data_IF_047710381548
#
_entry.id   IF_047710381548
#
_cell.length_a   1.000
_cell.length_b   1.000
_cell.length_c   1.000
_cell.angle_alpha   90.00
_cell.angle_beta   90.00
_cell.angle_gamma   90.00
#
_symmetry.space_group_name_H-M   'P 1'
#
loop_
_entity.id
_entity.type
_entity.pdbx_description
1 polymer ?
#
# COMPACT_ATOMS: atom_id res chain seq x y z
N UNK A 1 33.19 59.06 -100.75
CA UNK A 1 32.67 57.93 -102.19
C UNK A 1 33.69 58.21 -103.13
N UNK A 2 34.31 59.21 -104.02
CA UNK A 2 35.46 58.91 -105.30
C UNK A 2 36.76 57.35 -104.91
N UNK A 3 37.10 57.31 -103.48
CA UNK A 3 38.13 56.51 -103.47
C UNK A 3 37.85 55.09 -103.22
N UNK A 4 36.42 55.06 -102.54
CA UNK A 4 35.49 53.80 -102.76
C UNK A 4 35.03 53.15 -103.69
N UNK A 5 34.44 53.49 -104.67
CA UNK A 5 34.23 53.50 -105.56
C UNK A 5 35.86 53.08 -106.81
N UNK A 6 36.80 53.65 -106.18
CA UNK A 6 38.05 53.09 -107.20
C UNK A 6 38.65 51.47 -106.55
N UNK A 7 38.64 51.64 -105.19
CA UNK A 7 39.04 50.29 -104.18
C UNK A 7 37.54 48.86 -105.14
N UNK A 8 36.69 49.20 -105.06
CA UNK A 8 35.54 48.54 -105.74
C UNK A 8 35.99 48.05 -106.56
N UNK A 9 36.45 49.20 -107.70
CA UNK A 9 36.76 49.18 -109.40
C UNK A 9 37.74 48.09 -109.32
N UNK A 10 38.86 48.57 -108.33
CA UNK A 10 40.11 47.32 -108.52
C UNK A 10 39.74 45.64 -107.92
N UNK A 11 38.80 45.62 -107.02
CA UNK A 11 38.26 44.30 -106.56
C UNK A 11 37.96 43.61 -107.57
N UNK A 12 36.87 43.92 -108.33
CA UNK A 12 36.36 43.26 -109.50
C UNK A 12 37.21 43.35 -111.03
N UNK A 13 38.72 43.60 -110.69
CA UNK A 13 39.57 43.07 -111.82
C UNK A 13 40.46 42.52 -111.75
N UNK A 14 40.63 41.54 -110.11
CA UNK A 14 42.13 40.60 -110.23
C UNK A 14 41.01 39.10 -109.84
N UNK A 15 40.84 38.16 -111.21
CA UNK A 15 40.64 37.35 -111.32
C UNK A 15 41.74 36.31 -111.24
N UNK A 16 42.22 36.22 -109.70
CA UNK A 16 43.65 35.24 -109.33
C UNK A 16 42.83 34.16 -108.60
N UNK A 17 42.85 32.67 -109.10
CA UNK A 17 42.72 31.47 -108.29
C UNK A 17 43.30 31.35 -107.03
N UNK A 18 44.93 32.33 -106.99
CA UNK A 18 45.88 31.87 -105.99
C UNK A 18 45.53 32.69 -105.25
N UNK A 19 44.78 33.59 -104.69
CA UNK A 19 44.49 34.44 -103.84
C UNK A 19 43.31 33.64 -102.93
N UNK A 20 42.50 33.18 -104.00
CA UNK A 20 41.37 31.72 -103.83
C UNK A 20 41.96 31.11 -102.73
N UNK A 21 42.94 29.93 -103.73
CA UNK A 21 43.17 29.22 -102.73
C UNK A 21 44.30 29.80 -101.45
N UNK A 22 44.68 30.64 -101.47
CA UNK A 22 45.62 31.55 -100.50
C UNK A 22 44.70 31.45 -99.16
N UNK A 23 43.34 32.78 -99.81
CA UNK A 23 41.86 32.83 -98.68
C UNK A 23 41.34 31.36 -98.27
N UNK A 24 40.98 30.64 -99.21
CA UNK A 24 40.89 28.88 -98.62
C UNK A 24 42.02 28.11 -98.06
N UNK A 25 43.17 28.45 -97.67
CA UNK A 25 44.19 27.94 -97.05
C UNK A 25 44.34 28.50 -95.95
N UNK A 26 44.40 29.92 -95.53
CA UNK A 26 44.27 30.86 -94.23
C UNK A 26 42.55 30.57 -93.96
N UNK A 27 41.70 30.73 -94.55
CA UNK A 27 40.30 30.11 -93.86
C UNK A 27 40.13 27.91 -93.74
N UNK A 28 40.99 27.68 -94.56
CA UNK A 28 40.72 26.06 -94.18
C UNK A 28 42.01 25.63 -92.67
N UNK A 29 43.02 27.00 -92.71
CA UNK A 29 43.85 26.93 -91.19
C UNK A 29 42.78 26.83 -89.91
N UNK A 30 41.40 27.58 -90.60
CA UNK A 30 40.09 28.05 -89.34
C UNK A 30 39.59 26.89 -89.35
N UNK A 31 39.59 25.72 -90.45
CA UNK A 31 38.82 24.39 -90.01
C UNK A 31 38.94 23.92 -88.50
N UNK A 32 38.25 24.04 -87.88
CA UNK A 32 37.55 23.57 -86.55
C UNK A 32 37.27 22.22 -86.77
N UNK A 33 38.24 21.31 -86.04
CA UNK A 33 37.61 19.56 -86.37
C UNK A 33 36.21 19.21 -85.58
N UNK A 34 35.29 19.87 -85.07
CA UNK A 34 34.30 20.40 -84.58
C UNK A 34 32.98 20.49 -85.43
N UNK A 35 31.77 19.42 -85.37
CA UNK A 35 30.70 20.21 -86.32
C UNK A 35 29.61 20.23 -85.36
N UNK A 36 28.34 20.96 -85.68
CA UNK A 36 27.23 21.29 -85.28
C UNK A 36 26.42 20.04 -84.41
N UNK A 37 26.86 19.17 -83.16
CA UNK A 37 25.81 18.31 -83.26
C UNK A 37 24.29 17.93 -82.65
N UNK A 38 23.76 18.22 -84.03
CA UNK A 38 22.10 17.88 -83.73
C UNK A 38 21.26 17.15 -83.28
N UNK A 39 22.42 15.66 -82.73
CA UNK A 39 21.55 14.25 -82.78
C UNK A 39 21.56 14.12 -81.25
N UNK A 40 22.08 14.59 -80.30
CA UNK A 40 22.05 14.67 -78.73
C UNK A 40 20.43 14.42 -78.33
N UNK A 41 20.19 13.21 -77.96
CA UNK A 41 18.55 13.06 -77.80
C UNK A 41 18.62 13.54 -76.14
N UNK A 42 16.90 14.08 -76.24
CA UNK A 42 16.93 14.68 -75.07
C UNK A 42 17.58 13.25 -73.54
N UNK A 43 17.60 14.28 -72.24
CA UNK A 43 17.55 13.11 -71.42
C UNK A 43 18.62 13.50 -70.40
N UNK A 44 19.04 12.37 -69.25
CA UNK A 44 19.99 12.39 -67.88
C UNK A 44 21.33 12.45 -69.01
N UNK A 45 21.90 13.17 -68.65
CA UNK A 45 23.75 13.22 -68.62
C UNK A 45 24.40 13.24 -67.96
N UNK A 46 26.09 12.76 -67.70
CA UNK A 46 27.13 13.75 -67.54
C UNK A 46 27.82 14.24 -67.82
N UNK A 47 28.23 15.23 -67.54
CA UNK A 47 29.40 16.13 -68.44
C UNK A 47 30.45 15.82 -67.50
N UNK A 48 31.43 15.53 -68.66
CA UNK A 48 32.56 15.10 -68.09
C UNK A 48 33.89 15.63 -68.54
N UNK A 49 34.77 17.04 -68.15
CA UNK A 49 36.03 16.70 -68.52
C UNK A 49 36.92 16.52 -68.85
N UNK A 50 37.28 16.26 -70.55
CA UNK A 50 38.19 15.58 -70.63
C UNK A 50 39.48 15.33 -70.46
N UNK A 51 40.21 16.18 -70.41
CA UNK A 51 41.67 16.82 -69.89
C UNK A 51 41.99 16.10 -68.31
N UNK A 52 40.79 15.97 -67.34
CA UNK A 52 40.94 15.69 -66.19
C UNK A 52 39.85 14.16 -65.45
N UNK A 53 39.26 13.86 -66.51
CA UNK A 53 38.21 12.50 -65.80
C UNK A 53 36.89 13.26 -65.00
N UNK A 54 37.10 14.43 -64.31
CA UNK A 54 36.27 14.80 -63.41
C UNK A 54 34.68 15.38 -63.99
N UNK A 55 33.67 15.16 -63.11
CA UNK A 55 32.48 15.21 -63.60
C UNK A 55 31.95 16.82 -63.06
N UNK A 56 30.97 17.24 -63.97
CA UNK A 56 30.33 18.54 -63.55
C UNK A 56 29.53 18.41 -61.77
N UNK A 57 29.59 18.90 -61.54
CA UNK A 57 28.81 19.65 -60.31
C UNK A 57 28.24 21.00 -59.74
N UNK A 58 27.22 20.83 -59.18
CA UNK A 58 27.09 22.03 -58.30
C UNK A 58 27.41 21.93 -57.02
N UNK A 59 28.63 23.03 -56.52
CA UNK A 59 29.48 23.19 -55.19
C UNK A 59 28.42 23.09 -53.91
N UNK A 60 28.43 22.03 -53.08
CA UNK A 60 27.72 21.49 -51.74
C UNK A 60 26.81 22.60 -51.41
N UNK A 61 28.12 24.19 -50.48
CA UNK A 61 27.63 24.96 -49.84
C UNK A 61 27.30 25.98 -50.67
N UNK A 62 27.93 26.43 -51.35
CA UNK A 62 27.69 27.34 -52.73
C UNK A 62 26.84 26.88 -54.02
N UNK A 63 25.18 26.94 -53.69
CA UNK A 63 24.31 26.56 -55.01
C UNK A 63 24.82 27.48 -55.98
N UNK A 64 24.75 28.28 -56.02
CA UNK A 64 25.66 29.31 -57.41
C UNK A 64 26.76 28.96 -58.42
N UNK A 65 27.87 27.94 -57.52
CA UNK A 65 29.00 27.86 -58.28
C UNK A 65 28.80 26.43 -59.03
N UNK A 66 29.12 26.44 -60.13
CA UNK A 66 29.25 24.94 -60.73
C UNK A 66 30.82 24.80 -61.07
N UNK A 67 31.56 23.88 -60.40
CA UNK A 67 32.52 22.89 -60.40
C UNK A 67 33.09 21.65 -60.78
N UNK A 68 33.73 21.18 -61.23
CA UNK A 68 34.52 20.49 -61.70
C UNK A 68 34.72 19.28 -60.43
N UNK A 69 34.18 17.76 -59.83
CA UNK A 69 35.03 16.94 -59.13
C UNK A 69 35.10 15.36 -59.45
N UNK A 70 36.29 15.08 -58.88
CA UNK A 70 35.77 13.55 -58.86
C UNK A 70 35.22 12.39 -59.04
N UNK A 71 34.96 11.51 -60.31
CA UNK A 71 33.95 11.08 -59.80
C UNK A 71 33.21 10.09 -58.49
N UNK A 72 32.07 10.50 -57.57
CA UNK A 72 32.43 9.50 -56.48
C UNK A 72 31.79 8.15 -57.02
N UNK A 73 32.64 7.11 -56.75
CA UNK A 73 32.71 6.02 -56.92
C UNK A 73 31.85 5.09 -56.23
N UNK A 74 30.52 5.86 -55.46
CA UNK A 74 29.55 4.98 -55.42
C UNK A 74 28.26 6.58 -55.21
N UNK A 75 27.88 6.89 -56.79
CA UNK A 75 26.45 7.15 -56.37
C UNK A 75 25.44 6.43 -57.18
N UNK A 76 24.47 6.75 -56.91
CA UNK A 76 23.29 6.02 -57.27
C UNK A 76 22.75 6.26 -59.00
N UNK A 77 23.43 5.30 -59.74
CA UNK A 77 23.37 5.05 -60.57
C UNK A 77 22.16 4.82 -61.55
N UNK A 78 21.04 5.24 -61.10
CA UNK A 78 19.80 5.64 -60.72
C UNK A 78 19.26 7.01 -61.76
N UNK A 79 19.19 7.21 -62.78
CA UNK A 79 19.00 8.30 -63.58
C UNK A 79 18.43 9.58 -62.68
N UNK A 80 19.00 10.73 -62.58
CA UNK A 80 18.60 12.03 -62.19
C UNK A 80 18.32 11.99 -60.83
N UNK A 81 19.20 11.04 -59.99
CA UNK A 81 19.56 11.35 -58.50
C UNK A 81 21.10 11.48 -58.10
N UNK A 82 22.11 11.76 -59.34
CA UNK A 82 23.33 12.24 -59.12
C UNK A 82 23.44 13.85 -58.36
N UNK A 83 24.81 13.96 -57.86
CA UNK A 83 24.73 15.60 -57.97
C UNK A 83 25.83 15.76 -59.19
N UNK A 84 25.96 15.13 -60.11
CA UNK A 84 26.79 15.12 -61.34
C UNK A 84 25.51 15.11 -62.44
N UNK A 85 24.42 14.85 -62.40
CA UNK A 85 22.95 13.87 -63.48
C UNK A 85 22.75 15.48 -64.02
N UNK A 86 22.77 15.91 -65.06
CA UNK A 86 22.14 16.74 -65.76
C UNK A 86 21.02 16.37 -66.99
N UNK A 87 19.67 16.97 -66.69
CA UNK A 87 18.80 17.16 -67.62
C UNK A 87 19.05 17.72 -69.02
N UNK A 88 19.45 16.86 -69.94
CA UNK A 88 19.47 18.18 -71.64
C UNK A 88 18.19 18.01 -71.96
N UNK A 89 17.53 19.26 -72.20
CA UNK A 89 16.41 19.50 -72.90
C UNK A 89 16.35 20.93 -74.23
N UNK A 90 15.91 20.05 -75.34
CA UNK A 90 16.12 20.41 -76.61
C UNK A 90 15.74 22.02 -76.10
N UNK A 91 16.28 23.27 -76.99
CA UNK A 91 15.01 24.91 -76.96
C UNK A 91 16.13 25.42 -78.16
N UNK A 92 15.16 25.40 -79.01
CA UNK A 92 15.84 25.42 -80.53
C UNK A 92 16.40 25.52 -80.90
N UNK A 93 18.21 25.50 -81.44
CA UNK A 93 19.14 25.06 -81.99
C UNK A 93 20.32 24.52 -80.96
N UNK A 94 19.78 24.47 -79.65
CA UNK A 94 20.49 24.23 -78.87
C UNK A 94 19.88 23.45 -77.31
N UNK A 95 20.36 23.10 -76.06
CA UNK A 95 20.04 22.71 -74.88
C UNK A 95 19.98 23.86 -73.96
N UNK A 96 18.56 23.79 -72.98
CA UNK A 96 18.90 23.82 -71.48
C UNK A 96 19.40 22.71 -71.00
N UNK A 97 20.45 22.90 -70.25
CA UNK A 97 20.84 21.98 -69.77
C UNK A 97 20.61 22.24 -67.79
N UNK A 98 19.22 21.58 -67.18
CA UNK A 98 19.11 21.23 -65.55
C UNK A 98 19.48 20.11 -64.94
N UNK A 99 20.36 21.03 -63.89
CA UNK A 99 20.72 19.72 -62.62
C UNK A 99 19.32 19.25 -62.13
N UNK A 100 19.42 17.90 -62.32
CA UNK A 100 18.44 16.44 -61.71
C UNK A 100 17.70 16.98 -60.27
N UNK A 101 18.78 17.28 -59.32
CA UNK A 101 18.83 17.32 -58.28
C UNK A 101 18.03 18.31 -57.41
N UNK A 102 18.81 19.60 -57.89
CA UNK A 102 18.48 20.61 -57.34
C UNK A 102 17.78 21.65 -58.91
N UNK A 103 17.22 21.32 -59.85
CA UNK A 103 16.26 22.12 -60.77
C UNK A 103 16.79 23.29 -61.18
N UNK A 104 17.87 23.66 -60.92
CA UNK A 104 19.29 24.87 -61.51
C UNK A 104 19.80 24.52 -63.05
N UNK A 105 19.17 25.47 -63.53
CA UNK A 105 20.53 25.40 -64.81
C UNK A 105 21.56 25.95 -64.83
N UNK A 106 22.37 25.90 -66.11
CA UNK A 106 23.58 25.64 -66.64
C UNK A 106 23.55 27.29 -67.02
N UNK A 107 23.97 28.52 -66.74
CA UNK A 107 23.65 29.92 -67.06
C UNK A 107 24.95 30.63 -67.19
N UNK A 108 24.86 31.66 -67.95
CA UNK A 108 26.07 32.85 -67.94
C UNK A 108 25.85 33.84 -67.21
N UNK A 109 26.95 34.35 -66.55
CA UNK A 109 26.80 35.55 -65.55
C UNK A 109 27.57 36.92 -66.18
N UNK A 110 26.85 37.72 -67.43
CA UNK A 110 27.33 38.43 -68.39
C UNK A 110 27.91 39.38 -67.76
N UNK A 111 27.23 39.46 -66.21
CA UNK A 111 27.91 40.42 -65.66
C UNK A 111 29.22 40.92 -64.63
N UNK A 112 29.92 39.26 -65.29
CA UNK A 112 30.93 39.23 -64.47
C UNK A 112 32.39 39.75 -64.07
N UNK A 113 32.27 40.30 -65.87
CA UNK A 113 33.78 40.94 -66.73
C UNK A 113 33.93 39.43 -67.37
N UNK A 114 34.91 39.71 -68.48
CA UNK A 114 35.53 38.85 -68.99
C UNK A 114 36.89 38.41 -68.88
N UNK A 115 37.48 37.08 -68.56
CA UNK A 115 36.60 35.72 -69.31
C UNK A 115 35.00 35.49 -68.29
N UNK A 116 33.90 35.24 -68.73
CA UNK A 116 32.43 35.26 -68.19
C UNK A 116 32.49 34.38 -66.82
N UNK A 117 31.75 34.02 -66.21
CA UNK A 117 31.39 33.06 -64.84
C UNK A 117 30.57 32.42 -65.48
N UNK A 118 30.33 30.80 -65.19
CA UNK A 118 29.07 30.33 -65.70
C UNK A 118 28.96 29.49 -64.05
N UNK A 119 27.70 29.72 -64.17
CA UNK A 119 26.41 29.53 -62.44
C UNK A 119 25.34 28.49 -63.17
N UNK A 120 25.05 28.05 -61.51
CA UNK A 120 23.75 27.53 -61.65
C UNK A 120 22.53 28.78 -61.10
N UNK A 121 21.30 28.66 -61.91
CA UNK A 121 20.90 29.74 -61.57
C UNK A 121 19.09 29.05 -62.15
N UNK A 122 18.54 29.59 -61.67
CA UNK A 122 17.05 29.22 -62.21
C UNK A 122 16.55 30.00 -63.81
N UNK A 123 17.50 30.55 -63.99
CA UNK A 123 17.32 30.99 -65.28
C UNK A 123 17.94 30.56 -66.64
N UNK A 124 17.10 29.87 -67.28
CA UNK A 124 18.55 28.90 -68.51
C UNK A 124 18.69 29.69 -69.26
N UNK A 125 20.16 29.46 -69.70
CA UNK A 125 20.91 29.90 -70.74
C UNK A 125 20.68 28.70 -72.24
N UNK A 126 20.88 28.93 -72.78
CA UNK A 126 20.37 27.97 -74.35
C UNK A 126 22.44 27.86 -74.49
N UNK A 127 22.56 26.19 -74.68
CA UNK A 127 24.03 25.76 -75.20
C UNK A 127 24.39 25.03 -76.19
N UNK A 128 25.28 25.44 -77.40
CA UNK A 128 25.13 25.13 -78.10
C UNK A 128 26.13 24.14 -78.21
N UNK A 129 26.28 23.04 -78.87
CA UNK A 129 26.40 21.58 -78.79
C UNK A 129 27.76 21.27 -80.04
N UNK A 130 28.67 21.10 -79.93
CA UNK A 130 29.64 20.82 -81.03
C UNK A 130 30.75 19.83 -80.89
N UNK A 131 30.65 18.76 -82.07
CA UNK A 131 31.50 17.30 -81.31
C UNK A 131 32.17 17.16 -82.94
N UNK A 132 33.71 16.62 -82.09
CA UNK A 132 34.38 16.06 -82.98
C UNK A 132 33.87 14.76 -83.99
N UNK A 133 34.57 14.33 -85.60
CA UNK A 133 33.77 12.83 -85.65
C UNK A 133 34.38 11.85 -85.15
N UNK A 134 33.56 11.02 -84.90
CA UNK A 134 34.06 9.76 -84.45
C UNK A 134 32.86 9.01 -83.11
N UNK A 135 33.76 7.78 -82.76
CA UNK A 135 32.57 7.07 -82.32
C UNK A 135 32.66 7.46 -80.85
N UNK A 136 33.39 8.44 -80.31
CA UNK A 136 33.47 8.90 -78.76
C UNK A 136 33.49 10.38 -78.94
N UNK A 137 32.89 11.10 -79.77
CA UNK A 137 32.89 12.51 -80.10
C UNK A 137 33.58 13.54 -78.93
N UNK A 138 34.79 14.16 -78.62
CA UNK A 138 34.84 14.97 -77.57
C UNK A 138 33.71 16.27 -78.22
N UNK A 139 33.52 17.20 -77.09
CA UNK A 139 32.24 17.61 -77.46
C UNK A 139 32.93 18.95 -76.60
N UNK A 140 32.17 20.47 -77.50
CA UNK A 140 32.75 21.68 -77.05
C UNK A 140 30.90 22.20 -76.83
N UNK A 141 30.66 22.93 -75.51
CA UNK A 141 29.66 23.72 -75.02
C UNK A 141 29.72 25.53 -75.13
N UNK A 142 29.13 25.53 -76.32
CA UNK A 142 28.97 27.05 -77.00
C UNK A 142 27.85 27.87 -76.47
N UNK A 143 28.45 29.16 -76.76
CA UNK A 143 26.60 29.74 -76.57
C UNK A 143 25.82 30.55 -77.67
N UNK A 144 26.80 30.58 -78.45
CA UNK A 144 26.40 30.69 -79.64
C UNK A 144 26.63 29.61 -81.08
N UNK A 145 26.37 30.24 -82.58
CA UNK A 145 26.62 29.04 -83.78
C UNK A 145 28.07 29.58 -84.26
N UNK A 146 28.90 30.26 -83.40
CA UNK A 146 29.75 30.97 -83.72
C UNK A 146 31.35 30.44 -83.18
N UNK A 147 30.83 29.70 -82.31
CA UNK A 147 32.24 29.30 -81.30
C UNK A 147 32.90 30.46 -80.31
N UNK A 148 32.41 31.95 -80.51
CA UNK A 148 32.94 32.59 -79.89
C UNK A 148 33.36 32.89 -78.48
N UNK A 149 31.97 31.76 -77.72
CA UNK A 149 32.39 31.69 -76.24
C UNK A 149 32.12 30.49 -76.04
N UNK A 150 32.83 29.66 -75.56
CA UNK A 150 32.72 28.28 -75.26
C UNK A 150 33.12 28.04 -73.61
N UNK A 151 32.77 27.04 -73.09
CA UNK A 151 32.82 26.56 -71.39
C UNK A 151 34.41 26.00 -71.55
N UNK A 152 34.57 26.42 -70.79
CA UNK A 152 36.09 25.87 -70.42
C UNK A 152 36.65 25.72 -68.67
N UNK A 153 37.64 25.07 -68.55
CA UNK A 153 38.14 24.67 -67.07
C UNK A 153 38.76 26.09 -66.92
N UNK A 154 38.31 26.66 -65.73
CA UNK A 154 39.48 27.77 -64.93
C UNK A 154 40.12 26.69 -64.03
N UNK A 155 41.18 26.74 -64.28
CA UNK A 155 42.55 25.56 -63.94
C UNK A 155 43.36 26.59 -62.65
N UNK A 156 42.80 28.00 -62.19
CA UNK A 156 43.16 29.18 -61.34
C UNK A 156 44.70 29.15 -62.20
N UNK A 157 46.09 29.37 -61.55
CA UNK A 157 47.29 29.55 -62.00
C UNK A 157 48.34 28.65 -61.59
N UNK A 158 47.89 27.68 -61.13
CA UNK A 158 48.74 26.50 -60.31
C UNK A 158 47.82 24.80 -60.10
N UNK A 159 46.75 24.89 -60.16
CA UNK A 159 46.06 23.52 -60.31
C UNK A 159 45.30 23.26 -61.72
N UNK A 160 46.28 22.20 -62.19
CA UNK A 160 45.37 21.65 -63.97
C UNK A 160 44.03 20.47 -63.32
N UNK A 161 43.58 21.27 -62.89
CA UNK A 161 41.86 20.58 -62.97
C UNK A 161 41.98 20.08 -61.08
N UNK A 162 42.38 20.15 -60.10
CA UNK A 162 41.79 20.36 -58.95
C UNK A 162 40.26 19.60 -58.61
N UNK A 163 39.98 19.34 -57.37
CA UNK A 163 38.43 19.27 -57.09
C UNK A 163 38.16 20.89 -56.86
N UNK A 164 37.05 21.18 -56.74
CA UNK A 164 36.39 22.36 -56.99
C UNK A 164 37.44 23.88 -57.81
N UNK A 165 37.75 23.08 -58.95
CA UNK A 165 37.69 24.22 -60.27
C UNK A 165 36.54 24.84 -60.51
N UNK A 166 36.00 25.81 -61.21
CA UNK A 166 35.46 26.71 -61.56
C UNK A 166 35.43 26.53 -62.89
N UNK A 167 33.98 27.02 -63.71
CA UNK A 167 33.76 27.22 -64.94
C UNK A 167 33.90 28.66 -65.41
N UNK A 168 35.05 29.10 -66.57
CA UNK A 168 34.48 30.22 -67.38
C UNK A 168 34.01 29.88 -68.88
N UNK A 169 33.59 30.77 -69.27
CA UNK A 169 33.62 31.48 -70.71
C UNK A 169 34.59 32.18 -71.82
N UNK A 170 35.30 31.27 -71.88
CA UNK A 170 36.64 31.95 -72.94
C UNK A 170 36.24 31.46 -74.86
N UNK A 171 37.23 32.17 -75.39
CA UNK A 171 36.58 31.79 -76.75
C UNK A 171 37.64 30.65 -76.92
N UNK A 172 37.75 29.96 -78.16
CA UNK A 172 37.69 28.64 -78.52
C UNK A 172 39.53 28.62 -78.77
N UNK A 173 40.14 27.96 -77.54
CA UNK A 173 41.73 27.74 -77.80
C UNK A 173 41.67 26.53 -78.44
N UNK A 174 42.76 26.28 -78.64
CA UNK A 174 42.86 24.65 -79.52
C UNK A 174 43.84 23.67 -78.27
N UNK A 175 43.34 23.87 -76.51
CA UNK A 175 43.86 23.37 -75.26
C UNK A 175 42.82 22.25 -75.00
N UNK A 176 42.86 21.50 -74.31
CA UNK A 176 41.77 20.57 -74.07
C UNK A 176 40.75 20.93 -72.73
N UNK A 177 40.86 22.77 -72.19
CA UNK A 177 40.48 22.64 -70.90
C UNK A 177 38.57 22.95 -71.85
N UNK A 178 38.65 23.27 -72.98
CA UNK A 178 37.36 23.52 -73.09
C UNK A 178 36.28 22.40 -73.89
N UNK A 179 36.80 20.89 -73.49
CA UNK A 179 36.54 19.63 -73.71
C UNK A 179 36.13 18.96 -73.04
N UNK A 180 34.50 18.91 -73.22
CA UNK A 180 33.62 17.39 -72.45
C UNK A 180 32.85 16.78 -73.58
N UNK A 181 33.19 15.30 -72.44
CA UNK A 181 32.09 14.00 -72.63
C UNK A 181 31.09 13.91 -72.51
N UNK A 182 30.03 13.56 -73.02
CA UNK A 182 28.78 14.11 -72.85
C UNK A 182 28.23 12.35 -72.54
N UNK A 183 28.45 12.02 -71.42
CA UNK A 183 27.88 10.06 -71.02
C UNK A 183 26.39 10.34 -70.58
N UNK A 184 25.87 9.50 -71.58
CA UNK A 184 23.90 9.76 -71.44
C UNK A 184 23.62 8.20 -70.40
N UNK A 185 23.16 9.19 -69.06
CA UNK A 185 22.50 7.76 -68.49
C UNK A 185 21.37 7.09 -68.51
N UNK A 186 20.14 7.82 -68.74
CA UNK A 186 18.59 7.73 -68.98
C UNK A 186 18.07 8.96 -69.54
N UNK A 187 16.76 8.47 -68.99
CA UNK A 187 15.83 9.68 -69.66
C UNK A 187 14.83 10.59 -68.50
N UNK A 188 14.87 10.02 -67.18
CA UNK A 188 14.23 10.46 -66.02
C UNK A 188 14.51 11.89 -65.44
N UNK A 189 13.66 12.57 -65.79
CA UNK A 189 13.94 14.18 -65.19
C UNK A 189 14.07 14.09 -63.42
N UNK A 190 13.75 13.23 -62.65
CA UNK A 190 14.08 13.03 -61.23
C UNK A 190 12.82 13.41 -60.14
N UNK A 191 11.80 13.75 -60.90
CA UNK A 191 10.91 14.34 -60.47
C UNK A 191 9.84 13.05 -59.75
N UNK A 192 9.40 12.08 -60.53
CA UNK A 192 8.12 10.92 -60.79
C UNK A 192 8.79 10.28 -59.62
N UNK A 193 9.74 9.43 -58.99
CA UNK A 193 10.52 8.89 -58.02
C UNK A 193 10.26 9.84 -56.81
N UNK A 194 9.73 10.53 -56.27
CA UNK A 194 10.21 11.69 -55.18
C UNK A 194 8.29 11.49 -54.66
N UNK A 195 7.47 11.59 -55.51
CA UNK A 195 5.72 11.60 -55.20
C UNK A 195 5.73 10.53 -54.44
N UNK A 196 6.19 9.35 -55.13
CA UNK A 196 5.44 7.92 -54.76
C UNK A 196 5.58 7.51 -53.58
N UNK A 197 7.79 8.21 -53.29
CA UNK A 197 8.18 8.13 -51.64
C UNK A 197 7.33 8.56 -50.62
N UNK A 198 6.75 9.93 -51.25
CA UNK A 198 5.60 10.90 -50.33
C UNK A 198 4.92 9.99 -49.86
N UNK A 199 3.72 9.58 -50.72
CA UNK A 199 2.17 8.76 -50.45
C UNK A 199 2.28 7.43 -50.05
N UNK A 200 4.09 6.64 -49.91
CA UNK A 200 3.91 5.65 -49.31
C UNK A 200 4.71 5.93 -47.59
N UNK A 201 5.15 7.18 -47.91
CA UNK A 201 5.38 7.56 -46.30
C UNK A 201 3.89 8.40 -45.38
N UNK A 202 3.40 8.68 -46.33
CA UNK A 202 2.20 9.36 -45.19
C UNK A 202 1.28 8.15 -44.72
N UNK A 203 1.13 7.25 -46.35
CA UNK A 203 0.72 6.02 -45.52
C UNK A 203 0.78 5.03 -44.57
N UNK A 204 2.33 5.05 -44.32
CA UNK A 204 3.11 4.66 -43.04
C UNK A 204 2.78 5.71 -42.09
N UNK A 205 2.61 6.91 -41.67
CA UNK A 205 2.25 7.50 -40.97
C UNK A 205 0.96 7.66 -40.35
N UNK A 206 -0.15 7.53 -41.33
CA UNK A 206 -1.51 7.29 -41.17
C UNK A 206 -1.41 6.12 -40.23
N UNK A 207 -0.98 4.28 -40.26
CA UNK A 207 -1.08 3.70 -39.70
C UNK A 207 -0.08 3.24 -38.47
N UNK A 208 1.10 3.94 -38.61
CA UNK A 208 1.52 4.70 -37.24
C UNK A 208 0.95 5.26 -36.55
N UNK A 209 0.02 6.48 -36.91
CA UNK A 209 -0.86 7.35 -35.82
C UNK A 209 -2.10 6.70 -35.30
N UNK A 210 -2.79 5.83 -36.15
CA UNK A 210 -3.90 4.45 -36.01
C UNK A 210 -3.61 3.84 -34.40
N UNK A 211 -2.62 3.09 -34.94
CA UNK A 211 -1.77 2.12 -33.81
C UNK A 211 -1.90 3.04 -32.45
N UNK A 212 -0.80 4.06 -32.83
CA UNK A 212 -0.48 5.22 -31.78
C UNK A 212 -1.49 5.68 -30.61
N UNK A 213 -2.92 5.91 -31.46
CA UNK A 213 -4.68 6.20 -31.25
C UNK A 213 -4.63 4.87 -30.21
N UNK A 214 -4.68 3.32 -30.90
CA UNK A 214 -4.81 2.45 -30.23
C UNK A 214 -4.53 1.58 -29.07
N UNK A 215 -2.95 2.07 -28.91
CA UNK A 215 -1.68 2.04 -27.52
C UNK A 215 -2.18 3.03 -26.56
N UNK A 216 -2.94 4.45 -26.94
CA UNK A 216 -3.32 5.28 -25.90
C UNK A 216 -4.47 4.74 -25.23
N UNK A 217 -5.40 4.49 -25.81
CA UNK A 217 -6.60 4.24 -24.91
C UNK A 217 -6.64 2.84 -24.35
N UNK A 218 -5.47 1.92 -25.24
CA UNK A 218 -5.27 0.48 -24.54
C UNK A 218 -3.67 1.49 -22.90
N UNK A 219 -3.72 2.21 -22.98
CA UNK A 219 -2.91 2.40 -21.60
C UNK A 219 -3.59 3.24 -20.44
N UNK A 220 -4.65 4.30 -20.95
CA UNK A 220 -5.94 4.91 -20.28
C UNK A 220 -6.35 3.19 -19.64
N UNK A 221 -7.15 2.60 -20.60
CA UNK A 221 -7.53 1.68 -19.66
C UNK A 221 -6.77 0.48 -18.42
N UNK A 222 -5.43 0.53 -18.82
CA UNK A 222 -4.48 0.63 -17.81
C UNK A 222 -4.39 0.71 -16.59
N UNK A 223 -4.32 1.64 -16.86
CA UNK A 223 -4.13 3.33 -15.74
C UNK A 223 -5.24 3.07 -15.05
N UNK A 224 -6.37 3.16 -15.61
CA UNK A 224 -8.14 2.98 -14.42
C UNK A 224 -7.15 1.79 -13.99
N UNK A 225 -7.44 0.53 -14.63
CA UNK A 225 -7.67 -0.70 -13.92
C UNK A 225 -6.57 -0.36 -12.40
N UNK A 226 -5.47 -0.22 -12.78
CA UNK A 226 -4.32 0.26 -11.88
C UNK A 226 -4.90 0.99 -10.95
N UNK A 227 -5.32 2.30 -11.15
CA UNK A 227 -5.95 2.85 -9.90
C UNK A 227 -7.03 2.03 -9.13
N UNK A 228 -7.86 1.41 -9.87
CA UNK A 228 -8.95 0.58 -9.32
C UNK A 228 -8.07 -0.54 -7.84
N UNK A 229 -7.29 -0.99 -8.13
CA UNK A 229 -6.44 -2.20 -7.72
C UNK A 229 -5.53 -1.68 -6.73
N UNK A 230 -4.90 -0.21 -7.52
CA UNK A 230 -4.46 0.39 -5.59
C UNK A 230 -5.32 0.80 -4.59
N UNK A 231 -6.44 1.33 -5.14
CA UNK A 231 -7.73 1.75 -4.67
C UNK A 231 -8.35 0.39 -3.62
N UNK A 232 -8.16 -0.53 -4.10
CA UNK A 232 -8.65 -2.36 -3.44
C UNK A 232 -7.59 -2.61 -2.52
N UNK A 233 -6.34 -2.68 -2.80
CA UNK A 233 -5.47 -2.92 -1.97
C UNK A 233 -5.26 -2.29 -0.95
N UNK A 234 -5.59 -0.70 -1.13
CA UNK A 234 -5.41 0.41 0.33
C UNK A 234 -6.61 0.13 1.51
N UNK A 235 -7.84 -0.45 0.88
CA UNK A 235 -8.70 -0.72 1.49
C UNK A 235 -8.69 -2.22 2.62
N UNK A 236 -7.73 -3.32 1.52
CA UNK A 236 -7.95 -4.42 2.58
C UNK A 236 -6.45 -4.04 3.74
N UNK A 237 -5.35 -3.23 3.08
CA UNK A 237 -4.60 -2.61 4.11
C UNK A 237 -5.01 -2.37 5.44
N UNK A 238 -6.16 -1.35 4.86
CA UNK A 238 -7.06 -0.54 6.51
C UNK A 238 -7.76 -1.45 7.10
N UNK A 239 -8.56 -2.75 6.52
CA UNK A 239 -9.10 -3.82 7.46
C UNK A 239 -8.24 -4.62 7.54
N UNK A 240 -7.49 -5.04 7.21
CA UNK A 240 -5.92 -5.79 7.76
C UNK A 240 -5.51 -5.30 9.12
N UNK A 241 -5.06 -3.83 9.31
CA UNK A 241 -4.93 -2.95 10.27
C UNK A 241 -5.75 -3.22 11.35
N UNK A 242 -7.19 -3.01 11.36
CA UNK A 242 -8.26 -3.15 12.10
C UNK A 242 -8.22 -4.25 12.85
N UNK A 243 -8.41 -4.92 12.31
CA UNK A 243 -8.26 -6.41 12.64
C UNK A 243 -6.98 -6.94 13.43
N UNK A 244 -6.06 -6.70 13.45
CA UNK A 244 -5.03 -6.44 13.93
C UNK A 244 -4.90 -6.04 15.20
N UNK A 245 -5.93 -4.63 15.49
CA UNK A 245 -5.84 -4.23 16.64
C UNK A 245 -7.23 -4.59 17.68
N UNK A 246 -8.30 -5.60 16.95
CA UNK A 246 -9.54 -6.35 17.16
C UNK A 246 -8.47 -7.61 17.95
N UNK A 247 -7.98 -8.40 17.33
CA UNK A 247 -7.26 -9.72 17.88
C UNK A 247 -6.18 -9.15 19.07
N UNK A 248 -5.49 -7.80 19.02
CA UNK A 248 -4.57 -7.36 19.79
C UNK A 248 -5.63 -7.43 21.11
N UNK A 249 -6.72 -6.53 21.55
CA UNK A 249 -7.61 -6.37 22.22
C UNK A 249 -8.10 -7.66 22.68
N UNK A 250 -8.58 -8.29 21.81
CA UNK A 250 -9.29 -10.23 22.29
C UNK A 250 -7.82 -10.75 22.99
N UNK A 251 -6.52 -10.88 22.62
CA UNK A 251 -5.53 -11.38 23.53
C UNK A 251 -5.23 -10.80 25.05
N UNK A 252 -5.93 -9.33 24.87
CA UNK A 252 -5.68 -8.58 26.66
C UNK A 252 -7.59 -9.03 27.12
N UNK A 253 -8.54 -9.28 26.77
CA UNK A 253 -9.08 -9.94 27.09
C UNK A 253 -8.91 -10.98 27.69
N UNK A 254 -8.82 -12.01 27.26
CA UNK A 254 -7.92 -13.52 27.37
C UNK A 254 -7.57 -13.85 28.19
N UNK A 255 -6.52 -12.95 28.10
CA UNK A 255 -5.17 -12.87 29.32
C UNK A 255 -6.25 -12.41 30.85
N UNK A 256 -7.12 -11.41 30.74
CA UNK A 256 -7.45 -10.71 32.16
C UNK A 256 -8.27 -11.73 32.48
N UNK A 257 -8.93 -12.70 31.86
CA UNK A 257 -10.17 -13.93 32.14
C UNK A 257 -9.51 -15.06 32.69
N UNK A 258 -8.28 -15.31 32.04
CA UNK A 258 -7.37 -16.17 32.33
C UNK A 258 -6.46 -16.11 34.21
N UNK A 259 -6.57 -14.91 34.16
CA UNK A 259 -5.67 -13.83 35.38
C UNK A 259 -6.63 -13.84 36.34
N UNK A 260 -8.24 -13.85 36.36
CA UNK A 260 -9.17 -14.14 36.83
C UNK A 260 -9.71 -15.67 37.29
N UNK A 261 -9.86 -16.21 36.38
CA UNK A 261 -10.14 -17.53 36.35
C UNK A 261 -8.80 -18.73 37.51
N UNK A 262 -7.63 -17.85 37.33
CA UNK A 262 -6.56 -18.88 38.52
C UNK A 262 -6.69 -18.24 39.63
N UNK A 263 -7.12 -17.19 40.23
CA UNK A 263 -7.66 -16.21 41.32
C UNK A 263 -8.84 -17.16 41.81
N UNK A 264 -9.84 -17.24 41.13
CA UNK A 264 -11.02 -18.09 41.44
C UNK A 264 -10.80 -19.79 41.56
N UNK A 265 -9.91 -20.21 40.96
CA UNK A 265 -9.33 -21.64 41.35
C UNK A 265 -8.80 -21.68 42.67
N UNK A 266 -7.74 -20.62 42.91
CA UNK A 266 -7.60 -20.30 44.19
C UNK A 266 -8.05 -20.02 45.05
N UNK A 267 -9.06 -19.42 45.19
CA UNK A 267 -10.05 -18.74 46.02
C UNK A 267 -11.19 -20.39 46.55
N UNK A 268 -11.50 -20.86 45.37
CA UNK A 268 -12.20 -22.36 45.81
C UNK A 268 -11.34 -23.57 46.05
N UNK A 269 -10.25 -23.47 46.39
CA UNK A 269 -9.00 -24.37 46.79
C UNK A 269 -9.05 -24.29 48.26
N UNK A 270 -9.13 -22.39 48.70
CA UNK A 270 -9.10 -22.33 50.05
C UNK A 270 -10.56 -22.44 50.71
N UNK A 271 -11.12 -22.30 50.28
CA UNK A 271 -12.62 -22.65 50.71
C UNK A 271 -12.60 -24.06 50.88
N UNK A 272 -12.24 -25.33 49.83
CA UNK A 272 -12.73 -26.55 50.18
C UNK A 272 -11.25 -26.96 51.28
N UNK A 273 -10.51 -26.04 51.69
CA UNK A 273 -10.07 -26.80 52.76
C UNK A 273 -10.69 -26.38 54.24
N UNK A 274 -11.12 -24.99 53.66
CA UNK A 274 -11.69 -24.87 54.96
C UNK A 274 -12.84 -25.66 55.72
N UNK A 275 -13.51 -25.94 54.59
CA UNK A 275 -14.64 -26.89 54.49
C UNK A 275 -14.26 -28.38 55.39
N UNK A 276 -13.66 -28.75 54.57
CA UNK A 276 -12.60 -29.80 55.47
C UNK A 276 -12.18 -30.02 56.67
N UNK A 277 -11.61 -28.41 57.45
CA UNK A 277 -11.09 -28.27 58.81
C UNK A 277 -12.36 -28.45 59.43
N UNK A 278 -13.73 -27.70 58.76
CA UNK A 278 -15.31 -27.75 59.48
C UNK A 278 -15.98 -29.02 59.47
N UNK A 279 -15.98 -29.77 58.75
CA UNK A 279 -16.00 -31.56 58.86
C UNK A 279 -15.37 -31.90 60.15
N UNK A 280 -13.94 -31.96 60.05
CA UNK A 280 -13.30 -32.22 61.27
C UNK A 280 -13.65 -31.94 62.63
N UNK A 281 -14.01 -30.42 62.87
CA UNK A 281 -14.36 -29.54 64.07
C UNK A 281 -15.65 -30.44 64.41
N UNK A 282 -16.05 -30.67 63.64
CA UNK A 282 -17.93 -31.09 63.56
C UNK A 282 -17.84 -32.72 63.66
N UNK A 283 -17.36 -33.19 63.11
CA UNK A 283 -17.04 -35.12 63.92
C UNK A 283 -16.19 -34.78 65.17
N UNK A 284 -15.50 -34.21 65.69
CA UNK A 284 -14.80 -34.15 66.79
C UNK A 284 -15.88 -33.62 68.06
N UNK A 285 -16.56 -33.00 67.59
CA UNK A 285 -17.66 -32.17 68.79
C UNK A 285 -18.87 -33.61 68.82
N UNK A 286 -19.04 -34.33 67.28
CA UNK A 286 -19.95 -35.11 67.54
C UNK A 286 -19.47 -36.31 68.19
N UNK A 287 -18.63 -36.62 68.66
CA UNK A 287 -18.06 -37.43 69.29
C UNK A 287 -17.71 -37.16 70.66
N UNK A 288 -17.06 -35.90 71.31
CA UNK A 288 -17.24 -35.21 72.71
C UNK A 288 -19.00 -35.61 72.98
N UNK A 289 -20.12 -35.27 72.37
CA UNK A 289 -21.17 -35.19 72.43
C UNK A 289 -21.75 -37.06 72.87
N UNK A 290 -21.24 -38.08 71.96
CA UNK A 290 -21.33 -39.36 72.25
C UNK A 290 -21.14 -39.74 73.68
N UNK A 291 -20.03 -39.07 73.69
CA UNK A 291 -19.46 -39.09 75.38
C UNK A 291 -20.28 -38.65 76.36
N UNK A 292 -20.79 -37.67 76.21
CA UNK A 292 -21.50 -36.62 77.42
C UNK A 292 -22.70 -37.31 77.41
N UNK A 293 -23.42 -37.94 76.41
CA UNK A 293 -24.77 -38.95 76.51
C UNK A 293 -24.28 -40.35 77.07
N UNK A 294 -23.23 -40.58 76.75
CA UNK A 294 -23.02 -42.09 77.78
C UNK A 294 -22.56 -41.56 79.46
N UNK A 295 -21.81 -40.58 79.71
CA UNK A 295 -21.71 -40.18 81.37
C UNK A 295 -23.37 -40.12 81.77
N UNK A 296 -24.08 -39.40 81.08
CA UNK A 296 -25.48 -39.19 81.32
C UNK A 296 -25.94 -39.98 81.43
N UNK A 297 -26.24 -40.87 80.53
CA UNK A 297 -26.93 -42.29 81.07
C UNK A 297 -26.19 -42.97 81.92
N UNK A 298 -25.17 -43.38 82.13
CA UNK A 298 -24.48 -43.80 83.30
C UNK A 298 -24.82 -43.00 84.82
N UNK A 299 -24.86 -41.88 84.85
CA UNK A 299 -25.32 -41.29 85.66
C UNK A 299 -26.60 -41.32 85.99
N UNK A 300 -27.57 -41.43 85.34
CA UNK A 300 -29.17 -41.94 85.35
C UNK A 300 -29.27 -43.03 85.67
N UNK A 301 -28.50 -44.12 85.37
CA UNK A 301 -28.18 -45.75 85.91
C UNK A 301 -28.14 -45.39 87.54
N UNK A 302 -27.41 -44.81 88.20
CA UNK A 302 -26.59 -44.46 89.30
C UNK A 302 -27.63 -44.32 89.98
N UNK A 303 -28.22 -43.07 89.73
CA UNK A 303 -29.60 -42.26 90.34
C UNK A 303 -30.82 -43.46 90.91
N UNK A 304 -31.13 -43.78 89.92
CA UNK A 304 -31.79 -45.28 89.75
C UNK A 304 -31.74 -46.46 90.67
N UNK A 305 -30.66 -46.53 90.64
CA UNK A 305 -29.92 -47.81 91.90
C UNK A 305 -29.79 -47.28 93.38
N UNK A 306 -29.54 -46.03 93.55
CA UNK A 306 -29.45 -44.95 94.97
C UNK A 306 -31.22 -44.68 95.11
N UNK A 307 -32.05 -44.54 93.91
CA UNK A 307 -33.56 -44.50 94.90
C UNK A 307 -34.10 -46.14 94.64
N UNK A 308 -33.91 -46.90 94.02
CA UNK A 308 -34.09 -48.52 94.62
C UNK A 308 -33.77 -48.41 96.25
N UNK A 309 -31.94 -48.52 96.78
CA UNK A 309 -31.81 -48.77 97.85
C UNK A 309 -32.21 -47.81 98.40
N UNK A 310 -32.93 -46.47 98.29
CA UNK A 310 -33.78 -45.33 99.62
C UNK A 310 -34.96 -45.75 99.48
N UNK A 311 -35.18 -46.61 98.65
CA UNK A 311 -37.22 -47.27 99.14
C UNK A 311 -37.04 -48.32 99.48
N UNK A 312 -35.68 -49.43 99.66
CA UNK A 312 -35.80 -50.06 100.28
C UNK A 312 -35.33 -50.04 101.74
N UNK A 313 -34.39 -48.73 102.03
CA UNK A 313 -34.19 -48.55 103.63
C UNK A 313 -35.39 -48.03 103.90
N UNK A 314 -36.87 -47.25 103.06
CA UNK A 314 -37.57 -46.96 103.76
C UNK A 314 -38.68 -48.02 104.19
N UNK A 315 -38.79 -48.60 103.13
CA UNK A 315 -39.58 -49.70 103.61
C UNK A 315 -39.06 -50.74 105.06
N UNK A 316 -37.66 -50.90 104.91
CA UNK A 316 -37.46 -51.43 105.89
C UNK A 316 -37.54 -50.31 107.46
N UNK A 317 -37.27 -49.55 107.38
CA UNK A 317 -37.92 -48.60 108.67
C UNK A 317 -39.46 -48.20 108.76
N UNK A 318 -40.20 -48.21 107.95
CA UNK A 318 -41.82 -48.26 107.99
C UNK A 318 -41.83 -49.81 109.24
N UNK A 319 -41.46 -50.94 108.06
CA UNK A 319 -41.17 -52.00 108.77
C UNK A 319 -40.95 -52.06 110.52
N UNK A 320 -40.00 -51.57 110.89
CA UNK A 320 -39.06 -51.40 112.20
C UNK A 320 -40.09 -50.53 113.08
N UNK A 321 -40.62 -49.50 112.67
CA UNK A 321 -41.93 -48.64 113.18
C UNK A 321 -42.83 -49.23 113.50
N UNK A 322 -43.29 -50.19 112.91
CA UNK A 322 -44.59 -51.01 113.11
C UNK A 322 -44.60 -52.12 114.19
N UNK A 323 -43.44 -52.54 114.00
CA UNK A 323 -42.38 -53.52 115.37
C UNK A 323 -42.46 -53.10 116.43
N UNK A 324 -41.95 -51.52 116.54
CA UNK A 324 -41.92 -50.60 117.77
C UNK A 324 -42.87 -49.88 118.18
N UNK A 325 -44.25 -49.62 117.76
CA UNK A 325 -45.36 -49.52 118.10
C UNK A 325 -46.19 -50.97 118.61
N UNK A 326 -45.88 -51.78 118.03
CA UNK A 326 -46.63 -53.30 118.52
C UNK A 326 -45.70 -53.45 120.11
N UNK A 327 -44.30 -53.25 120.63
CA UNK A 327 -44.00 -53.93 121.48
C UNK A 327 -44.17 -52.50 122.56
N UNK A 328 -44.08 -51.48 122.05
CA UNK A 328 -44.93 -50.44 123.06
C UNK A 328 -46.39 -50.58 123.51
N UNK A 329 -47.46 -51.34 122.78
CA UNK A 329 -48.70 -51.68 122.75
C UNK A 329 -48.21 -53.20 123.87
N UNK A 330 -47.16 -53.71 123.39
CA UNK A 330 -46.83 -55.20 124.46
C UNK A 330 -46.37 -54.36 125.80
N UNK A 331 -46.16 -53.50 125.78
CA UNK A 331 -45.12 -53.29 127.08
C UNK A 331 -46.76 -52.29 127.81
N UNK A 332 -47.32 -51.61 127.37
CA UNK A 332 -48.33 -51.10 128.11
C UNK A 332 -49.24 -51.86 128.62
N UNK A 333 -49.59 -53.34 127.82
CA UNK A 333 -50.38 -54.19 127.97
C UNK A 333 -49.73 -54.81 129.49
N UNK A 334 -48.59 -55.35 129.69
CA UNK A 334 -47.90 -55.78 130.71
C UNK A 334 -47.78 -54.34 131.98
N UNK A 335 -48.25 -53.05 131.63
CA UNK A 335 -48.09 -52.26 132.61
C UNK A 335 -49.03 -52.27 133.39
N UNK A 336 -50.48 -52.60 133.10
CA UNK A 336 -51.71 -52.63 133.16
C UNK A 336 -51.49 -53.90 133.63
N UNK A 337 -51.14 -54.81 133.51
CA UNK A 337 -50.89 -56.51 134.51
C UNK A 337 -50.43 -56.23 135.27
N UNK A 338 -49.39 -55.62 135.71
CA UNK A 338 -48.44 -55.36 137.10
C UNK A 338 -49.44 -54.24 137.89
N UNK A 339 -49.73 -52.88 137.02
CA UNK A 339 -51.26 -52.07 138.01
C UNK A 339 -52.20 -53.08 138.58
N UNK A 340 -52.51 -54.08 137.84
CA UNK A 340 -53.88 -54.79 138.48
C UNK A 340 -53.16 -56.05 139.52
N UNK A 341 -51.91 -56.50 139.59
CA UNK A 341 -50.94 -57.57 140.32
C UNK A 341 -50.48 -56.46 141.47
N UNK A 342 -50.61 -55.30 141.79
CA UNK A 342 -50.11 -54.49 142.64
C UNK A 342 -50.98 -54.16 143.36
N UNK A 343 -52.77 -53.76 142.50
CA UNK A 343 -54.00 -53.77 143.17
C UNK A 343 -54.04 -55.44 143.94
N UNK A 344 -53.62 -56.05 143.21
CA UNK A 344 -54.23 -57.66 144.12
C UNK A 344 -53.62 -57.59 145.27
N UNK A 345 -51.96 -57.43 145.24
CA UNK A 345 -51.26 -57.21 146.39
C UNK A 345 -51.69 -56.06 147.73
N UNK A 346 -51.85 -54.86 147.01
CA UNK A 346 -52.53 -53.84 148.20
C UNK A 346 -53.96 -54.38 148.99
N UNK A 347 -54.77 -55.10 147.94
CA UNK A 347 -55.72 -55.40 148.46
C UNK A 347 -55.21 -56.62 149.42
N UNK A 348 -53.80 -57.33 149.37
CA UNK A 348 -54.04 -58.61 149.93
C UNK A 348 -53.05 -58.08 151.56
N UNK A 349 -52.49 -57.05 151.19
CA UNK A 349 -51.74 -56.10 152.26
C UNK A 349 -52.65 -55.11 153.71
N UNK A 350 -53.62 -55.22 153.41
CA UNK A 350 -54.80 -54.54 153.27
C UNK A 350 -55.19 -54.64 154.89
N UNK A 351 -55.38 -56.28 155.10
CA UNK A 351 -56.15 -56.79 156.21
C UNK A 351 -54.92 -57.98 157.10
N UNK A 352 -54.52 -57.69 158.14
CA UNK A 352 -54.33 -56.88 159.06
C UNK A 352 -53.35 -56.34 159.55
N UNK A 353 -53.07 -55.30 159.73
CA UNK A 353 -52.22 -54.63 161.51
C UNK A 353 -51.05 -53.85 161.39
N UNK A 354 -51.89 -52.72 161.88
CA UNK A 354 -51.75 -51.45 162.15
C UNK A 354 -50.96 -51.25 163.35
N UNK A 355 -49.26 -50.75 163.20
CA UNK A 355 -48.95 -49.28 164.39
C UNK A 355 -47.24 -49.14 163.79
N UNK A 356 -47.50 -47.84 163.62
CA UNK A 356 -45.58 -47.32 162.95
C UNK A 356 -45.03 -46.74 164.11
N UNK A 357 -43.55 -46.21 163.93
CA UNK A 357 -43.12 -45.11 164.69
C UNK A 357 -42.50 -44.26 163.56
N UNK A 358 -42.89 -43.06 163.85
CA UNK A 358 -41.75 -41.95 162.95
C UNK A 358 -40.10 -42.23 163.43
N UNK A 359 -39.77 -41.08 162.32
CA UNK A 359 -38.81 -40.02 162.32
C UNK A 359 -38.12 -39.27 161.20
N UNK A 360 -37.70 -38.13 161.15
CA UNK A 360 -37.51 -37.86 160.31
C UNK A 360 -36.02 -36.75 160.01
N UNK A 361 -35.29 -36.65 158.96
CA UNK A 361 -34.54 -35.05 158.69
C UNK A 361 -34.48 -35.05 156.80
N UNK A 362 -33.80 -34.25 156.27
CA UNK A 362 -33.48 -33.47 155.68
C UNK A 362 -32.13 -33.25 155.26
N UNK A 363 -31.41 -33.58 153.82
CA UNK A 363 -31.05 -32.55 153.07
C UNK A 363 -31.58 -32.15 152.00
N UNK A 364 -31.75 -31.45 150.68
CA UNK A 364 -31.01 -29.62 151.05
C UNK A 364 -30.09 -29.58 149.79
N UNK A 365 -30.36 -28.90 148.66
CA UNK A 365 -29.94 -27.91 147.72
C UNK A 365 -29.23 -28.33 146.61
N UNK A 366 -29.50 -27.20 145.47
CA UNK A 366 -28.33 -27.49 144.30
C UNK A 366 -27.68 -28.32 143.48
N UNK A 367 -27.88 -28.41 141.88
CA UNK A 367 -27.41 -26.91 141.42
C UNK A 367 -27.93 -27.21 140.10
N UNK A 368 -27.49 -25.75 139.54
CA UNK A 368 -27.68 -25.07 137.93
C UNK A 368 -27.78 -25.68 136.77
N UNK A 369 -28.38 -25.25 135.70
CA UNK A 369 -27.53 -25.57 134.27
C UNK A 369 -26.97 -24.42 134.24
N UNK A 370 -26.13 -24.14 132.94
CA UNK A 370 -26.23 -23.81 132.19
C UNK A 370 -26.66 -24.14 130.40
N UNK A 371 -27.10 -23.62 129.46
CA UNK A 371 -26.61 -22.58 128.69
C UNK A 371 -27.83 -21.93 127.67
N UNK A 372 -27.67 -21.30 126.32
CA UNK A 372 -28.11 -21.02 125.21
C UNK A 372 -27.26 -21.53 124.02
N UNK A 373 -27.65 -21.05 122.76
CA UNK A 373 -28.42 -20.28 121.91
C UNK A 373 -29.54 -20.28 120.79
N UNK A 374 -30.57 -19.44 121.05
CA UNK A 374 -31.27 -19.18 120.04
C UNK A 374 -30.50 -17.26 119.63
N UNK A 375 -30.80 -17.81 118.09
CA UNK A 375 -30.73 -16.28 117.42
C UNK A 375 -31.07 -16.03 116.29
N UNK A 376 -32.37 -16.24 116.04
CA UNK A 376 -32.89 -15.19 115.03
C UNK A 376 -33.18 -14.33 116.03
N UNK A 377 -32.80 -13.21 115.86
CA UNK A 377 -33.65 -11.92 115.26
C UNK A 377 -33.13 -11.25 113.70
N UNK A 378 -34.01 -11.11 113.01
CA UNK A 378 -35.09 -9.77 112.62
C UNK A 378 -34.30 -8.29 113.33
N UNK A 379 -33.99 -7.71 113.21
CA UNK A 379 -35.20 -6.12 112.19
C UNK A 379 -34.54 -5.38 111.55
N UNK A 380 -35.11 -4.70 110.07
CA UNK A 380 -35.61 -3.59 109.39
C UNK A 380 -34.56 -2.50 108.98
N UNK A 381 -35.32 -1.83 108.07
CA UNK A 381 -34.78 -0.15 107.80
C UNK A 381 -33.29 -0.08 107.07
N UNK A 382 -33.41 0.23 105.85
CA UNK A 382 -33.46 0.73 105.05
C UNK A 382 -32.27 1.86 104.65
N UNK A 383 -32.38 2.38 103.42
CA UNK A 383 -31.61 3.29 102.57
C UNK A 383 -29.88 2.42 102.40
N UNK A 384 -29.57 2.38 101.07
CA UNK A 384 -29.98 3.37 99.81
C UNK A 384 -30.22 2.93 98.37
N UNK A 385 -30.33 3.91 97.17
CA UNK A 385 -30.89 3.84 96.10
C UNK A 385 -29.65 4.31 95.04
N UNK A 386 -28.88 3.82 94.19
CA UNK A 386 -29.34 4.26 92.66
C UNK A 386 -29.70 3.76 91.88
N UNK A 387 -30.57 4.11 90.78
CA UNK A 387 -30.71 4.65 89.82
C UNK A 387 -29.08 5.87 89.27
N UNK A 388 -29.53 5.74 87.95
CA UNK A 388 -30.11 5.81 87.02
C UNK A 388 -28.70 5.48 85.55
N UNK A 389 -29.18 5.27 84.47
CA UNK A 389 -30.36 5.03 83.42
C UNK A 389 -30.58 3.91 82.87
N UNK A 390 -31.72 3.19 81.72
CA UNK A 390 -32.29 4.43 80.84
C UNK A 390 -31.19 3.96 79.35
N UNK A 391 -32.30 3.72 78.45
CA UNK A 391 -33.50 3.53 78.34
C UNK A 391 -33.94 2.33 76.83
N UNK A 392 -34.94 1.86 76.77
CA UNK A 392 -36.27 1.64 75.93
C UNK A 392 -35.32 1.91 74.44
N UNK A 393 -35.64 0.90 73.58
CA UNK A 393 -37.28 0.66 72.94
C UNK A 393 -37.21 -0.67 72.48
N UNK A 394 -38.39 -1.29 71.82
CA UNK A 394 -39.38 -2.01 71.38
C UNK A 394 -39.05 -3.21 69.91
N UNK A 395 -38.89 -3.96 70.00
CA UNK A 395 -39.41 -4.55 68.06
C UNK A 395 -40.84 -4.08 67.38
N UNK A 396 -40.41 -3.40 66.52
CA UNK A 396 -41.31 -4.41 65.04
C UNK A 396 -41.00 -3.83 63.88
N UNK A 397 -40.76 -4.96 63.20
CA UNK A 397 -40.94 -5.30 61.54
C UNK A 397 -41.56 -3.92 60.43
N UNK A 398 -40.59 -4.07 59.53
CA UNK A 398 -41.33 -3.79 58.02
C UNK A 398 -41.83 -2.72 58.11
N UNK A 399 -41.20 -1.63 56.86
CA UNK A 399 -41.73 -1.24 55.54
C UNK A 399 -40.60 -0.38 54.98
N UNK A 400 -40.52 -0.60 53.85
CA UNK A 400 -39.51 0.08 52.89
C UNK A 400 -39.84 -0.05 51.57
N UNK A 401 -40.75 1.23 51.26
CA UNK A 401 -40.85 1.60 49.76
C UNK A 401 -41.20 2.82 49.42
N UNK A 402 -40.05 3.73 48.14
CA UNK A 402 -40.13 4.72 48.01
C UNK A 402 -39.66 6.21 48.58
N UNK A 403 -39.54 7.21 47.59
CA UNK A 403 -38.72 8.74 47.01
C UNK A 403 -37.82 8.94 48.76
N UNK A 404 -36.32 9.25 47.62
CA UNK A 404 -36.12 9.95 46.43
C UNK A 404 -35.55 11.13 46.77
N UNK A 405 -34.56 11.46 46.06
CA UNK A 405 -34.05 12.88 45.90
C UNK A 405 -32.98 12.79 44.48
N UNK A 406 -32.95 13.79 43.57
CA UNK A 406 -32.79 13.85 41.87
C UNK A 406 -31.29 14.41 42.46
N UNK A 407 -30.41 14.25 41.80
CA UNK A 407 -29.29 14.53 41.10
C UNK A 407 -29.30 15.12 39.82
N UNK A 408 -29.35 15.98 39.48
CA UNK A 408 -29.45 16.15 37.33
C UNK A 408 -28.43 16.54 36.89
N UNK A 409 -27.65 15.39 35.72
CA UNK A 409 -26.77 15.56 35.02
C UNK A 409 -27.65 15.73 33.43
N UNK A 410 -27.20 16.84 32.53
CA UNK A 410 -27.46 16.92 31.14
C UNK A 410 -27.31 16.58 30.56
N UNK A 411 -27.56 15.36 29.77
CA UNK A 411 -26.76 14.73 28.46
C UNK A 411 -27.15 14.99 27.25
N UNK A 412 -26.24 15.27 26.15
CA UNK A 412 -26.38 15.97 25.04
C UNK A 412 -26.83 15.04 24.12
N UNK A 413 -27.57 15.26 22.81
CA UNK A 413 -28.09 14.24 21.69
C UNK A 413 -27.43 13.04 21.27
N UNK A 414 -27.85 11.79 21.38
CA UNK A 414 -27.07 11.29 20.81
C UNK A 414 -26.74 11.00 19.21
N UNK A 415 -25.41 10.33 18.82
CA UNK A 415 -24.95 10.42 17.31
C UNK A 415 -25.34 9.40 16.64
N UNK A 416 -25.43 9.32 15.36
CA UNK A 416 -26.02 8.76 14.43
C UNK A 416 -25.08 7.12 14.21
N UNK A 417 -26.14 6.32 14.72
CA UNK A 417 -25.37 4.79 14.40
C UNK A 417 -26.79 3.85 14.73
N UNK A 418 -27.65 4.13 15.47
CA UNK A 418 -28.89 3.02 15.97
C UNK A 418 -29.97 3.32 15.21
N UNK A 419 -29.44 3.62 13.66
CA UNK A 419 -30.52 3.30 12.59
C UNK A 419 -30.34 2.46 11.68
N UNK A 420 -30.24 1.33 11.88
CA UNK A 420 -29.56 -0.05 10.76
C UNK A 420 -29.79 -1.20 11.80
N UNK A 421 -30.94 -1.92 11.84
CA UNK A 421 -31.16 -3.09 12.73
C UNK A 421 -32.89 -3.67 12.21
N UNK A 422 -32.88 -2.76 11.27
CA UNK A 422 -35.14 -3.23 10.94
C UNK A 422 -34.91 -3.43 9.84
N UNK A 423 -34.30 -4.55 8.68
CA UNK A 423 -34.57 -4.58 7.33
C UNK A 423 -34.11 -6.32 7.72
N UNK A 424 -34.23 -7.21 8.17
CA UNK A 424 -34.80 -8.78 8.04
C UNK A 424 -35.81 -9.07 8.48
N UNK A 425 -36.75 -9.10 7.35
CA UNK A 425 -37.71 -9.77 7.34
C UNK A 425 -37.69 -11.01 7.98
N UNK A 426 -38.49 -11.48 9.12
CA UNK A 426 -39.00 -13.06 9.63
C UNK A 426 -40.41 -13.46 9.23
N UNK A 427 -41.07 -13.79 8.30
CA UNK A 427 -41.92 -14.15 7.82
C UNK A 427 -41.96 -15.65 9.10
N UNK A 428 -43.21 -15.17 10.15
CA UNK A 428 -43.45 -17.09 10.91
C UNK A 428 -44.68 -17.18 10.10
N UNK A 429 -44.65 -18.18 9.43
CA UNK A 429 -46.33 -18.97 9.48
C UNK A 429 -45.95 -20.27 9.76
N UNK A 430 -47.18 -20.73 10.59
CA UNK A 430 -47.66 -22.16 11.64
C UNK A 430 -46.50 -22.07 13.09
#
# INVERSE_FOLDING_TARGET
>A
MSTLRRLQQLLERIDEPELSEQLKSLMGQVSSCYSFNENIKPGTYRIVHVKTNKVLQIHDENKEKLIIWDRLNRGSEQPGTGKDHWFFQRSGRGYRIKHCRSGAYISIALGSGYPYDIRATEYPATWVIYSEEGENPDSILATDLTHSRVMSLHSGSNSHGANGDTLRLTPLCKDHDERWRLERIGEATGETGNAERANQLALKLEKAETEAKKRKSKLSQVEDELSKNISEKDQIWAQLAEANIEISQVKLTLNQVQERLVTKEEELGEKENELVNKEKELAGKEEELAEKDKELAEAQNLIGEKDMKLAEILEQLTSLKMEISRKDEELSEKDRMILEKDRELSNREEAPGRLGIDHAMKPRLDKQPPETTVQEPRDETARSVPQLNGAEERLKLASVFNEGRRSTMTLSPPTQLDLKLADLGWDFDE
#
